data_IF_813309609855
#
_entry.id   IF_813309609855
#
_cell.length_a   1.000
_cell.length_b   1.000
_cell.length_c   1.000
_cell.angle_alpha   90.00
_cell.angle_beta   90.00
_cell.angle_gamma   90.00
#
_symmetry.space_group_name_H-M   'P 1'
#
loop_
_entity.id
_entity.type
_entity.pdbx_description
1 polymer ?
#
# COMPACT_ATOMS: atom_id res chain seq x y z
N UNK A 1 3.30 -7.23 35.32
CA UNK A 1 4.11 -6.30 34.73
C UNK A 1 4.86 -6.61 33.72
N UNK A 2 5.41 -7.60 33.09
CA UNK A 2 6.14 -8.07 31.96
C UNK A 2 4.89 -8.02 30.70
N UNK A 3 4.14 -8.80 31.10
CA UNK A 3 2.47 -9.01 30.10
C UNK A 3 2.00 -7.85 29.75
N UNK A 4 1.96 -6.95 30.54
CA UNK A 4 1.25 -5.58 30.28
C UNK A 4 2.41 -4.44 29.31
N UNK A 5 3.25 -4.79 29.77
CA UNK A 5 4.12 -3.64 28.85
C UNK A 5 4.77 -4.47 27.13
N UNK A 6 4.76 -6.20 27.37
CA UNK A 6 4.26 -7.04 25.64
C UNK A 6 3.31 -6.43 24.95
N UNK A 7 2.43 -6.32 25.83
CA UNK A 7 1.04 -6.37 24.88
C UNK A 7 0.78 -4.66 24.11
N UNK A 8 1.59 -3.69 24.97
CA UNK A 8 1.60 -2.42 24.78
C UNK A 8 2.70 -2.35 23.77
N UNK A 9 3.49 -3.05 23.63
CA UNK A 9 4.78 -3.05 22.39
C UNK A 9 4.11 -3.44 20.99
N UNK A 10 3.45 -4.61 20.92
CA UNK A 10 2.85 -5.22 20.28
C UNK A 10 2.25 -4.47 19.09
N UNK A 11 1.42 -3.45 18.59
CA UNK A 11 1.38 -2.84 17.48
C UNK A 11 2.30 -2.37 17.05
N UNK A 12 3.18 -1.72 17.66
CA UNK A 12 4.29 -1.08 17.32
C UNK A 12 5.44 -1.84 16.96
N UNK A 13 5.70 -3.32 17.15
CA UNK A 13 6.60 -4.29 16.47
C UNK A 13 5.76 -4.55 14.93
N UNK A 14 4.58 -4.95 15.05
CA UNK A 14 3.55 -5.24 13.99
C UNK A 14 4.01 -3.96 12.81
N UNK A 15 3.33 -2.17 12.91
CA UNK A 15 3.56 -1.46 12.82
C UNK A 15 4.89 -1.31 12.02
N UNK A 16 6.14 -1.19 12.49
CA UNK A 16 7.07 -1.83 11.71
C UNK A 16 7.80 -2.28 10.98
N UNK A 17 7.21 -3.76 11.44
CA UNK A 17 7.67 -4.46 10.86
C UNK A 17 6.83 -4.92 9.47
N UNK A 18 5.51 -4.68 9.52
CA UNK A 18 4.56 -4.61 8.23
C UNK A 18 5.03 -3.43 7.23
N UNK A 19 5.54 -1.98 7.70
CA UNK A 19 5.79 -0.95 6.87
C UNK A 19 7.21 -1.62 6.50
N UNK A 20 8.20 -2.18 7.48
CA UNK A 20 9.41 -2.36 6.72
C UNK A 20 9.49 -3.80 5.41
N UNK A 21 8.27 -4.47 5.63
CA UNK A 21 7.84 -5.57 4.69
C UNK A 21 7.58 -4.47 2.84
N UNK A 22 6.01 -3.86 3.32
CA UNK A 22 6.30 -3.06 2.09
C UNK A 22 6.96 -2.02 1.90
N UNK A 23 7.91 -1.41 2.54
CA UNK A 23 8.96 -1.03 1.77
C UNK A 23 10.04 -1.51 1.06
N UNK A 24 10.16 -2.72 1.94
CA UNK A 24 10.77 -4.02 0.84
C UNK A 24 10.02 -3.88 -0.62
N UNK A 25 9.07 -3.83 -0.54
CA UNK A 25 8.03 -4.16 -1.78
C UNK A 25 8.43 -3.26 -2.76
N UNK A 26 9.29 -2.60 -3.33
CA UNK A 26 9.27 -1.66 -3.98
C UNK A 26 10.91 -2.00 -4.49
N UNK A 27 11.80 -2.30 -3.84
CA UNK A 27 13.22 -2.63 -4.27
C UNK A 27 13.21 -4.17 -5.01
N UNK A 28 11.99 -4.83 -4.30
CA UNK A 28 11.99 -6.48 -5.08
C UNK A 28 10.58 -6.17 -6.39
N UNK A 29 9.89 -4.94 -6.75
CA UNK A 29 9.57 -4.46 -7.70
C UNK A 29 10.66 -4.19 -8.85
N UNK A 30 11.49 -3.58 -8.65
CA UNK A 30 12.86 -3.33 -9.79
C UNK A 30 13.81 -4.85 -9.70
N UNK A 31 14.03 -5.25 -8.75
CA UNK A 31 14.76 -6.49 -8.94
C UNK A 31 13.61 -7.58 -9.78
N UNK A 32 12.53 -8.24 -9.74
CA UNK A 32 11.67 -8.83 -10.79
C UNK A 32 11.58 -8.17 -11.86
N UNK A 33 11.55 -6.89 -12.19
CA UNK A 33 11.81 -6.09 -13.37
C UNK A 33 12.79 -6.50 -14.05
N UNK A 34 14.14 -6.06 -13.17
CA UNK A 34 15.34 -6.09 -13.86
C UNK A 34 15.48 -8.09 -14.03
N UNK A 35 14.63 -8.91 -13.65
CA UNK A 35 15.48 -10.47 -14.23
C UNK A 35 14.06 -10.57 -15.03
N UNK A 36 13.48 -9.94 -15.96
CA UNK A 36 12.76 -10.41 -17.02
C UNK A 36 11.58 -10.07 -16.91
N UNK A 37 10.69 -9.89 -15.76
CA UNK A 37 9.60 -9.90 -15.25
C UNK A 37 8.88 -8.69 -15.93
N UNK A 38 7.82 -9.25 -16.54
CA UNK A 38 6.65 -8.13 -17.61
C UNK A 38 5.80 -7.74 -16.58
N UNK A 39 5.56 -6.78 -16.74
CA UNK A 39 4.55 -5.68 -15.31
C UNK A 39 3.19 -6.67 -15.30
N UNK A 40 2.54 -6.79 -16.35
CA UNK A 40 1.18 -7.53 -16.22
C UNK A 40 1.43 -8.60 -15.60
N UNK A 41 2.17 -10.11 -16.15
CA UNK A 41 2.64 -11.18 -15.84
C UNK A 41 2.96 -11.38 -14.23
N UNK A 42 3.89 -10.04 -13.89
CA UNK A 42 4.16 -9.96 -12.54
C UNK A 42 3.07 -9.47 -11.61
N UNK A 43 2.37 -9.06 -12.21
CA UNK A 43 0.62 -8.57 -10.94
C UNK A 43 0.11 -9.69 -10.87
N UNK A 44 -0.18 -10.37 -12.11
CA UNK A 44 -0.86 -11.89 -12.12
C UNK A 44 -0.29 -12.85 -11.29
N UNK A 45 1.59 -12.95 -11.37
CA UNK A 45 1.63 -14.04 -10.69
C UNK A 45 1.91 -13.65 -9.02
N UNK A 46 2.43 -12.19 -8.66
CA UNK A 46 2.01 -11.99 -7.23
C UNK A 46 1.10 -12.29 -6.88
N UNK A 47 -0.14 -11.82 -7.46
CA UNK A 47 -1.78 -11.96 -7.07
C UNK A 47 -1.89 -13.39 -6.77
N UNK A 48 -1.63 -14.60 -7.93
CA UNK A 48 -1.97 -16.01 -7.83
C UNK A 48 -0.90 -16.38 -6.32
N UNK A 49 -0.13 -16.00 -6.15
CA UNK A 49 0.83 -16.66 -4.89
C UNK A 49 0.07 -16.02 -3.68
N UNK A 50 -0.25 -14.47 -3.44
CA UNK A 50 -0.89 -13.89 -2.05
C UNK A 50 -2.43 -14.95 -2.03
N UNK A 51 -3.36 -14.71 -3.21
CA UNK A 51 -4.18 -15.40 -3.34
C UNK A 51 -4.23 -16.84 -2.76
N UNK A 52 -3.18 -17.37 -3.19
CA UNK A 52 -3.24 -18.81 -2.53
C UNK A 52 -3.41 -18.89 -1.61
N UNK A 53 -2.14 -18.33 -0.99
CA UNK A 53 -1.70 -18.22 0.44
C UNK A 53 -3.05 -18.03 1.56
N UNK A 54 -3.55 -16.91 0.90
CA UNK A 54 -4.52 -16.15 1.78
C UNK A 54 -6.12 -16.93 1.79
N UNK A 55 -6.06 -17.99 0.47
CA UNK A 55 -6.92 -18.87 0.65
C UNK A 55 -6.73 -20.34 1.33
N UNK A 56 -5.74 -20.49 1.80
CA UNK A 56 -5.11 -21.40 2.44
C UNK A 56 -5.61 -21.28 3.96
N UNK A 57 -4.98 -19.84 4.10
CA UNK A 57 -5.46 -19.64 5.22
C UNK A 57 -6.92 -19.42 6.03
N UNK A 58 -7.89 -19.53 4.98
CA UNK A 58 -8.89 -19.18 5.28
C UNK A 58 -10.15 -19.93 5.15
N UNK A 59 -9.44 -21.06 4.63
CA UNK A 59 -10.18 -22.69 4.54
C UNK A 59 -9.54 -22.93 5.85
N UNK A 60 -8.14 -23.12 6.25
CA UNK A 60 -7.55 -23.80 7.35
C UNK A 60 -8.34 -23.00 8.87
N UNK A 61 -9.09 -21.87 8.62
CA UNK A 61 -9.91 -21.43 9.53
C UNK A 61 -11.40 -21.46 9.56
N UNK A 62 -12.16 -22.35 8.80
CA UNK A 62 -13.14 -22.67 8.40
C UNK A 62 -13.53 -21.27 7.91
N UNK A 63 -13.07 -20.56 7.05
CA UNK A 63 -13.74 -19.16 6.76
C UNK A 63 -13.95 -19.20 5.76
N UNK A 64 -14.11 -19.82 4.63
CA UNK A 64 -14.51 -19.74 3.08
C UNK A 64 -14.93 -18.32 2.67
N UNK A 65 -14.55 -18.21 1.56
CA UNK A 65 -14.93 -16.72 0.33
C UNK A 65 -16.29 -16.80 0.21
N UNK A 66 -17.32 -16.02 0.58
CA UNK A 66 -18.60 -15.83 -0.01
C UNK A 66 -18.42 -15.62 -1.55
N UNK A 67 -18.96 -16.21 -2.22
CA UNK A 67 -19.65 -15.73 -3.75
C UNK A 67 -21.00 -15.34 -4.14
N UNK A 68 -21.77 -14.95 -3.35
CA UNK A 68 -22.76 -13.62 -3.61
C UNK A 68 -22.69 -13.07 -4.52
N UNK A 69 -23.57 -12.40 -5.39
CA UNK A 69 -23.50 -10.73 -6.32
C UNK A 69 -22.78 -10.39 -6.27
N UNK A 70 -22.91 -9.51 -4.58
CA UNK A 70 -22.53 -8.63 -3.91
C UNK A 70 -20.77 -8.78 -3.53
N UNK A 71 -20.59 -9.79 -3.08
CA UNK A 71 -19.32 -10.10 -2.45
C UNK A 71 -18.55 -10.33 -3.49
N UNK A 72 -19.09 -11.04 -4.49
CA UNK A 72 -18.24 -10.57 -6.01
C UNK A 72 -17.74 -9.46 -6.76
N UNK A 73 -19.09 -8.15 -6.77
CA UNK A 73 -18.63 -6.99 -7.01
C UNK A 73 -17.36 -6.26 -6.54
N UNK A 74 -17.61 -6.43 -4.90
CA UNK A 74 -16.62 -5.94 -3.77
C UNK A 74 -15.07 -6.67 -4.26
N UNK A 75 -14.89 -7.79 -4.47
CA UNK A 75 -13.70 -8.32 -4.60
C UNK A 75 -13.21 -7.85 -6.06
N UNK A 76 -14.38 -7.88 -7.45
CA UNK A 76 -13.58 -7.25 -8.55
C UNK A 76 -13.34 -5.07 -8.10
N UNK A 77 -14.36 -4.68 -7.44
CA UNK A 77 -13.58 -3.36 -7.33
C UNK A 77 -12.32 -3.11 -6.42
N UNK A 78 -12.08 -4.18 -5.34
CA UNK A 78 -11.09 -3.94 -4.74
C UNK A 78 -9.92 -4.53 -5.97
N UNK A 79 -10.29 -5.21 -6.76
CA UNK A 79 -8.90 -6.19 -7.69
C UNK A 79 -8.62 -4.78 -8.26
N UNK A 80 -9.21 -4.72 -8.68
CA UNK A 80 -8.96 -3.21 -9.63
C UNK A 80 -8.41 -2.24 -9.39
N UNK A 81 -8.63 -1.92 -7.74
CA UNK A 81 -8.64 -0.38 -7.33
C UNK A 81 -7.10 -0.69 -6.42
N UNK A 82 -6.70 -1.64 -5.76
CA UNK A 82 -6.36 -2.28 -4.93
C UNK A 82 -4.93 -3.39 -5.51
N UNK A 83 -5.06 -3.92 -6.42
CA UNK A 83 -4.11 -4.37 -7.02
C UNK A 83 -3.75 -4.76 -8.31
N UNK A 84 -4.57 -5.01 -9.40
CA UNK A 84 -5.09 -4.51 -10.49
C UNK A 84 -3.80 -3.75 -11.07
N UNK A 85 -4.40 -2.54 -11.16
CA UNK A 85 -4.56 -1.71 -11.35
C UNK A 85 -2.86 -0.74 -10.89
N UNK A 86 -2.53 -0.87 -9.59
CA UNK A 86 -1.91 0.08 -9.05
C UNK A 86 -0.52 -0.48 -9.07
N UNK A 87 -0.47 -2.01 -9.01
CA UNK A 87 0.45 -2.66 -8.87
C UNK A 87 1.22 -2.67 -10.23
N UNK A 88 0.22 -3.13 -11.09
CA UNK A 88 0.99 -2.70 -12.76
C UNK A 88 1.63 -1.44 -13.00
N UNK A 89 0.92 -0.62 -12.39
CA UNK A 89 1.44 1.05 -13.03
C UNK A 89 3.37 0.92 -12.07
N UNK A 90 3.16 0.49 -10.75
CA UNK A 90 4.42 0.22 -9.91
C UNK A 90 5.44 -0.30 -10.81
N UNK A 91 4.99 -2.09 -11.70
CA UNK A 91 5.74 -2.18 -12.16
C UNK A 91 6.07 -1.67 -13.65
N UNK A 92 5.67 -0.65 -14.22
CA UNK A 92 6.03 -0.23 -15.40
C UNK A 92 6.87 0.89 -15.12
N UNK A 93 7.07 1.52 -13.85
CA UNK A 93 7.47 2.70 -13.30
C UNK A 93 8.85 2.28 -12.90
N UNK A 94 8.81 0.92 -11.86
CA UNK A 94 10.29 0.05 -11.26
C UNK A 94 11.66 0.29 -12.15
N UNK A 95 11.95 -0.14 -13.90
CA UNK A 95 12.80 0.16 -14.40
C UNK A 95 13.24 1.29 -14.31
N UNK A 96 12.65 2.17 -14.47
CA UNK A 96 13.21 3.85 -14.47
C UNK A 96 13.24 4.91 -13.41
N UNK A 97 12.76 4.39 -12.30
CA UNK A 97 12.68 5.48 -11.16
C UNK A 97 13.30 4.32 -9.82
N UNK A 98 13.96 5.08 -8.98
CA UNK A 98 14.81 4.48 -7.67
C UNK A 98 14.00 4.28 -6.93
N UNK A 99 13.63 2.84 -6.32
CA UNK A 99 12.83 2.27 -5.14
C UNK A 99 12.67 3.23 -3.94
N UNK A 100 13.40 3.83 -4.07
CA UNK A 100 13.40 4.73 -2.34
C UNK A 100 12.15 6.04 -3.10
N UNK A 101 12.24 6.43 -4.41
CA UNK A 101 11.21 7.65 -4.90
C UNK A 101 10.38 6.86 -5.06
N UNK A 102 9.82 5.20 -5.34
CA UNK A 102 8.66 4.99 -5.69
C UNK A 102 7.78 4.98 -4.54
N UNK A 103 8.77 4.26 -3.48
CA UNK A 103 8.13 4.27 -1.99
C UNK A 103 7.54 6.03 -1.12
N UNK A 104 7.91 6.93 -1.75
CA UNK A 104 7.67 8.50 -1.23
C UNK A 104 6.41 8.41 -2.07
N UNK A 105 6.11 8.06 -3.33
CA UNK A 105 4.61 8.00 -3.84
C UNK A 105 3.63 7.72 -2.96
N UNK A 106 3.38 6.59 -1.83
CA UNK A 106 2.88 5.91 -1.41
C UNK A 106 2.21 6.67 -0.42
N UNK A 107 3.17 7.71 0.27
CA UNK A 107 2.55 8.90 1.02
C UNK A 107 1.34 9.78 0.93
N UNK A 108 0.93 9.81 -0.38
CA UNK A 108 0.01 10.38 -1.71
C UNK A 108 -1.30 9.92 -0.98
N UNK A 109 -1.49 8.48 -0.79
CA UNK A 109 -2.81 7.45 -0.48
C UNK A 109 -3.55 8.44 0.60
N UNK A 110 -2.89 8.40 2.17
CA UNK A 110 -4.02 9.77 2.99
C UNK A 110 -4.08 11.14 2.60
N UNK A 111 -3.02 11.49 1.49
CA UNK A 111 -3.25 12.95 1.14
C UNK A 111 -4.53 12.90 0.29
N UNK A 112 -4.38 12.14 -0.41
CA UNK A 112 -6.04 12.45 -1.72
C UNK A 112 -7.26 11.91 -1.18
N UNK A 113 -6.97 10.69 -0.51
CA UNK A 113 -7.68 10.23 0.28
C UNK A 113 -9.01 11.12 1.09
N UNK A 114 -7.92 11.92 2.04
CA UNK A 114 -8.59 13.55 2.34
C UNK A 114 -8.94 13.99 1.65
N UNK A 115 -8.48 14.59 0.53
CA UNK A 115 -8.96 15.04 -0.57
C UNK A 115 -10.17 14.94 -1.49
N UNK A 116 -9.97 13.78 -1.76
CA UNK A 116 -11.54 12.96 -2.35
C UNK A 116 -12.87 13.14 -1.29
N UNK A 117 -12.06 12.34 0.12
CA UNK A 117 -13.06 12.08 0.68
C UNK A 117 -13.80 13.99 1.46
N UNK A 118 -13.45 14.65 0.90
CA UNK A 118 -13.83 16.07 1.79
C UNK A 118 -14.56 16.51 0.14
N UNK A 119 -13.82 16.37 -0.84
CA UNK A 119 -14.89 16.64 -1.71
C UNK A 119 -16.71 15.90 -2.32
N UNK A 120 -15.84 14.79 -1.84
CA UNK A 120 -17.46 13.91 -1.85
C UNK A 120 -18.04 14.27 -0.58
N UNK A 121 -17.89 15.13 0.44
CA UNK A 121 -18.45 15.36 1.29
C UNK A 121 -18.73 14.46 2.41
N UNK A 122 -17.83 13.13 2.63
CA UNK A 122 -18.07 12.48 3.39
C UNK A 122 -16.85 12.35 4.78
N UNK A 123 -15.87 13.28 4.21
CA UNK A 123 -15.17 14.21 5.28
C UNK A 123 -15.54 15.74 5.40
N UNK A 124 -15.16 16.26 7.01
CA UNK A 124 -15.34 17.63 6.95
C UNK A 124 -14.14 18.23 6.79
N UNK A 125 -14.29 19.65 5.98
CA UNK A 125 -13.22 20.60 5.53
C UNK A 125 -12.43 20.67 7.20
N UNK A 126 -11.28 20.90 6.72
CA UNK A 126 -10.28 21.66 7.95
C UNK A 126 -9.17 22.01 7.07
N UNK A 127 -8.74 22.82 8.10
CA UNK A 127 -7.75 24.39 6.91
C UNK A 127 -5.84 23.20 7.65
N UNK A 128 -6.27 22.80 8.30
CA UNK A 128 -5.42 21.74 8.92
C UNK A 128 -4.79 20.74 7.80
N UNK A 129 -5.63 20.04 7.67
CA UNK A 129 -5.89 18.97 6.69
C UNK A 129 -5.56 19.84 5.40
N UNK A 130 -6.40 20.41 4.53
CA UNK A 130 -6.03 20.95 3.22
C UNK A 130 -4.16 21.65 3.37
N UNK A 131 -3.62 22.37 4.32
CA UNK A 131 -2.74 22.88 4.40
C UNK A 131 -1.41 21.33 4.60
N UNK A 132 -1.96 19.87 4.78
CA UNK A 132 -1.25 18.57 4.37
C UNK A 132 -1.11 18.29 2.99
N UNK A 133 -2.33 18.41 2.13
CA UNK A 133 -2.84 18.29 1.05
C UNK A 133 -1.78 18.99 0.20
N UNK A 134 -1.72 20.11 0.42
CA UNK A 134 -0.81 21.49 -0.14
C UNK A 134 0.76 21.08 0.11
N UNK A 135 1.17 20.51 1.27
CA UNK A 135 2.24 19.98 1.23
C UNK A 135 2.47 18.47 0.55
N UNK A 136 1.88 17.62 0.37
CA UNK A 136 1.43 16.76 -0.70
C UNK A 136 1.77 17.12 -1.98
N UNK A 137 1.34 17.81 -2.53
CA UNK A 137 1.18 18.92 -4.28
C UNK A 137 2.95 19.47 -3.99
N UNK A 138 3.36 19.73 -3.15
CA UNK A 138 4.51 20.70 -3.01
C UNK A 138 5.96 19.46 -2.85
N UNK A 139 5.94 18.38 -2.24
CA UNK A 139 6.77 17.42 -2.17
C UNK A 139 6.97 16.67 -3.35
N UNK A 140 5.67 16.83 -4.43
CA UNK A 140 5.98 16.11 -5.94
C UNK A 140 6.08 17.21 -6.56
N UNK A 141 5.83 18.09 -6.48
CA UNK A 141 6.79 19.16 -6.95
C UNK A 141 8.53 19.56 -7.01
N UNK A 142 8.46 19.53 -5.79
CA UNK A 142 10.24 18.90 -5.36
C UNK A 142 10.89 17.76 -6.13
N UNK A 143 10.01 16.96 -6.13
CA UNK A 143 10.66 15.69 -6.70
C UNK A 143 10.95 15.30 -8.35
N UNK A 144 9.77 15.90 -8.92
CA UNK A 144 9.65 16.10 -10.07
C UNK A 144 9.96 17.44 -11.08
N UNK A 145 10.32 18.47 -10.22
CA UNK A 145 10.60 19.19 -11.25
C UNK A 145 12.56 20.33 -11.38
N UNK A 146 12.75 20.15 -10.10
CA UNK A 146 14.30 20.22 -10.25
C UNK A 146 14.81 19.33 -11.00
N UNK A 147 16.06 19.56 -12.01
CA UNK A 147 17.27 18.60 -12.65
C UNK A 147 17.90 17.86 -11.96
N UNK A 148 18.12 18.33 -11.15
CA UNK A 148 18.92 17.44 -10.12
C UNK A 148 18.02 15.95 -8.77
N UNK A 149 16.74 16.38 -8.74
CA UNK A 149 16.34 15.89 -8.15
C UNK A 149 16.25 13.80 -8.53
N UNK A 150 16.03 13.80 -9.55
CA UNK A 150 15.83 13.02 -10.33
C UNK A 150 17.25 12.23 -11.21
N UNK A 151 17.41 10.79 -11.26
CA UNK A 151 18.98 10.74 -11.97
C UNK A 151 18.87 10.83 -13.37
N UNK A 152 17.59 11.34 -13.73
CA UNK A 152 16.99 11.49 -15.34
C UNK A 152 15.65 11.81 -15.58
N UNK A 153 15.89 12.86 -16.26
CA UNK A 153 14.54 13.72 -16.65
C UNK A 153 13.35 12.93 -17.26
N UNK A 154 14.11 11.50 -18.03
CA UNK A 154 13.14 10.93 -19.12
C UNK A 154 12.58 9.81 -17.44
N UNK A 155 12.78 9.97 -16.20
CA UNK A 155 12.42 8.89 -14.90
C UNK A 155 10.77 10.21 -14.75
N UNK A 156 10.49 10.94 -14.97
CA UNK A 156 9.62 12.24 -14.86
C UNK A 156 8.08 11.37 -15.08
N UNK A 157 7.67 11.50 -16.28
CA UNK A 157 6.72 10.55 -16.51
C UNK A 157 6.49 8.74 -15.57
N UNK A 158 7.28 8.21 -15.37
CA UNK A 158 6.95 7.23 -14.67
C UNK A 158 6.49 7.64 -12.85
N UNK A 159 7.38 8.49 -12.35
CA UNK A 159 7.32 9.01 -11.12
C UNK A 159 5.37 9.25 -11.00
N UNK A 160 5.48 10.00 -12.40
CA UNK A 160 4.27 10.14 -12.10
C UNK A 160 2.64 9.31 -12.80
N UNK A 161 3.40 8.27 -12.95
CA UNK A 161 2.40 7.52 -13.33
C UNK A 161 2.73 6.32 -11.81
N UNK A 162 3.44 6.55 -10.94
CA UNK A 162 3.64 5.90 -9.38
C UNK A 162 2.80 6.53 -9.13
N UNK A 163 2.50 7.87 -9.06
CA UNK A 163 1.33 8.46 -8.07
C UNK A 163 0.00 8.59 -8.50
N UNK A 164 -0.16 8.33 -9.72
CA UNK A 164 -1.50 7.34 -10.28
C UNK A 164 -1.93 6.07 -9.23
N UNK A 165 -0.87 5.06 -9.08
CA UNK A 165 -1.51 4.13 -8.25
C UNK A 165 -1.52 4.82 -6.65
N UNK A 166 -1.04 5.63 -6.02
CA UNK A 166 -1.91 5.78 -4.87
C UNK A 166 -3.09 7.00 -4.94
N UNK A 167 -3.66 7.08 -6.50
CA UNK A 167 -5.26 7.67 -6.58
C UNK A 167 -5.87 6.32 -6.36
N UNK A 168 -5.44 5.28 -6.91
CA UNK A 168 -6.17 4.16 -6.95
C UNK A 168 -6.24 3.63 -5.69
N UNK A 169 -5.35 3.57 -4.59
CA UNK A 169 -5.40 2.86 -3.17
C UNK A 169 -6.41 3.99 -2.61
N UNK A 170 -6.34 5.34 -2.77
CA UNK A 170 -6.90 6.16 -2.43
C UNK A 170 -8.50 6.18 -2.57
N UNK A 171 -8.61 5.53 -3.89
CA UNK A 171 -10.51 5.48 -3.95
C UNK A 171 -10.90 4.18 -3.53
N UNK A 172 -9.91 2.72 -3.30
CA UNK A 172 -10.18 1.69 -2.64
C UNK A 172 -10.26 1.96 -1.02
N UNK A 173 -9.29 2.87 -0.61
CA UNK A 173 -9.44 3.41 1.07
C UNK A 173 -11.25 3.64 1.20
N UNK A 174 -11.63 4.81 0.30
CA UNK A 174 -13.29 5.36 0.49
C UNK A 174 -14.29 4.65 -0.04
N UNK A 175 -13.67 3.54 -0.65
CA UNK A 175 -14.85 2.33 -1.11
C UNK A 175 -15.08 1.83 0.45
N UNK A 176 -13.74 0.84 0.78
CA UNK A 176 -13.59 0.17 1.73
C UNK A 176 -14.28 0.67 3.13
N UNK A 177 -13.95 2.11 3.53
CA UNK A 177 -14.53 2.41 4.52
C UNK A 177 -16.41 2.29 4.65
N UNK A 178 -17.23 2.01 3.50
CA UNK A 178 -18.61 2.29 3.98
C UNK A 178 -19.01 1.17 4.26
N UNK A 179 -19.94 1.75 5.27
CA UNK A 179 -20.39 1.06 7.01
C UNK A 179 -20.86 -0.33 5.89
N UNK A 180 -21.61 -0.51 4.85
CA UNK A 180 -22.44 -1.43 4.58
C UNK A 180 -21.02 -2.83 3.90
N UNK A 181 -19.69 -2.65 3.97
CA UNK A 181 -18.41 -3.24 3.86
C UNK A 181 -18.15 -4.11 4.64
N UNK A 182 -18.26 -3.43 6.27
CA UNK A 182 -17.37 -3.86 7.36
C UNK A 182 -17.61 -5.08 7.97
N UNK A 183 -18.39 -5.98 7.29
CA UNK A 183 -19.36 -7.29 7.74
C UNK A 183 -17.94 -8.20 6.75
N UNK A 184 -17.49 -8.03 6.06
CA UNK A 184 -16.41 -8.42 5.22
C UNK A 184 -15.02 -8.80 5.67
N UNK A 185 -14.94 -9.85 6.51
CA UNK A 185 -13.80 -10.11 7.31
C UNK A 185 -12.44 -9.62 6.24
N UNK A 186 -11.84 -8.76 6.91
CA UNK A 186 -10.71 -8.78 5.80
C UNK A 186 -9.91 -8.60 5.16
N UNK A 187 -9.48 -10.17 6.04
CA UNK A 187 -8.76 -11.09 5.46
C UNK A 187 -9.53 -11.91 3.54
N UNK A 188 -10.75 -12.19 4.26
CA UNK A 188 -11.47 -12.37 3.33
C UNK A 188 -11.43 -11.98 2.07
N UNK A 189 -11.65 -10.24 2.11
CA UNK A 189 -11.30 -9.01 1.12
C UNK A 189 -9.98 -9.04 0.03
N UNK A 190 -9.35 -9.44 1.46
CA UNK A 190 -7.80 -9.31 0.60
C UNK A 190 -7.32 -10.79 -0.36
N UNK A 191 -7.91 -11.54 0.44
CA UNK A 191 -8.28 -13.05 -0.59
C UNK A 191 -8.95 -13.24 -2.23
N UNK A 192 -10.47 -12.30 -1.87
CA UNK A 192 -11.16 -12.11 -3.00
C UNK A 192 -10.40 -11.11 -3.72
N UNK A 193 -9.49 -10.15 -3.15
CA UNK A 193 -9.17 -9.00 -3.96
C UNK A 193 -8.10 -10.10 -4.90
N UNK A 194 -7.22 -10.64 -4.11
CA UNK A 194 -6.22 -11.08 -4.85
C UNK A 194 -6.45 -12.08 -5.90
N UNK A 195 -7.39 -13.19 -6.05
CA UNK A 195 -7.94 -13.95 -6.74
C UNK A 195 -8.48 -13.36 -7.96
N UNK A 196 -8.96 -12.79 -7.69
CA UNK A 196 -10.03 -11.48 -9.09
C UNK A 196 -8.81 -11.03 -9.19
N UNK A 197 -8.06 -10.24 -8.72
CA UNK A 197 -6.67 -9.85 -9.60
C UNK A 197 -6.07 -10.76 -10.12
N UNK A 198 -5.84 -11.97 -10.12
CA UNK A 198 -5.60 -12.82 -10.86
C UNK A 198 -5.99 -13.06 -12.11
N UNK A 199 -7.56 -13.38 -11.84
CA UNK A 199 -8.30 -13.62 -12.89
C UNK A 199 -8.34 -12.23 -14.16
N UNK A 200 -8.45 -11.03 -13.25
CA UNK A 200 -8.54 -9.97 -14.40
C UNK A 200 -7.44 -10.09 -15.08
N UNK A 201 -6.43 -9.94 -14.44
CA UNK A 201 -4.53 -9.96 -15.15
C UNK A 201 -4.63 -10.79 -16.07
N UNK A 202 -5.09 -12.54 -15.40
CA UNK A 202 -4.73 -13.23 -16.47
C UNK A 202 -5.32 -12.86 -17.99
N UNK A 203 -6.14 -12.62 -18.45
CA UNK A 203 -6.44 -12.17 -20.03
C UNK A 203 -5.89 -11.03 -20.39
N UNK A 204 -5.13 -9.89 -19.61
CA UNK A 204 -4.73 -9.13 -19.87
C UNK A 204 -3.17 -9.00 -20.37
N UNK A 205 -2.69 -10.06 -19.30
CA UNK A 205 -1.41 -10.44 -19.46
C UNK A 205 -0.96 -11.33 -20.77
N UNK A 206 -2.31 -12.12 -21.31
CA UNK A 206 -1.96 -12.90 -22.60
C UNK A 206 -2.34 -12.15 -23.53
N UNK A 207 -3.41 -10.74 -23.51
CA UNK A 207 -3.68 -10.73 -24.71
C UNK A 207 -2.90 -9.23 -24.53
N UNK A 208 -2.14 -8.80 -24.14
CA UNK A 208 -0.62 -7.93 -24.41
C UNK A 208 0.43 -8.46 -24.59
N UNK A 209 1.08 -10.14 -24.67
CA UNK A 209 2.37 -11.02 -24.93
C UNK A 209 3.04 -10.82 -23.71
N UNK A 210 2.42 -10.34 -22.43
CA UNK A 210 2.97 -10.07 -21.41
C UNK A 210 3.29 -11.32 -20.18
N UNK A 211 2.61 -12.22 -20.61
CA UNK A 211 2.42 -13.17 -20.10
C UNK A 211 3.52 -14.23 -19.96
N UNK A 212 4.42 -14.23 -19.12
CA UNK A 212 4.94 -15.53 -18.73
C UNK A 212 5.35 -16.60 -17.82
N UNK A 213 5.89 -18.00 -18.19
CA UNK A 213 5.28 -18.99 -17.36
C UNK A 213 7.00 -19.03 -15.92
N UNK A 214 6.79 -19.03 -15.22
CA UNK A 214 7.92 -18.97 -14.45
C UNK A 214 8.79 -20.37 -14.28
N UNK A 215 10.18 -20.84 -14.22
CA UNK A 215 11.22 -21.45 -14.67
C UNK A 215 10.92 -22.25 -13.35
N UNK A 216 10.86 -23.57 -13.09
CA UNK A 216 10.80 -24.56 -12.41
C UNK A 216 12.12 -25.13 -11.99
N UNK A 217 13.40 -24.04 -12.47
CA UNK A 217 14.45 -23.88 -12.02
C UNK A 217 14.75 -22.85 -10.68
N UNK A 218 13.93 -22.03 -10.61
CA UNK A 218 13.60 -21.16 -9.63
C UNK A 218 14.59 -20.15 -9.68
N UNK A 219 14.37 -19.17 -10.30
CA UNK A 219 16.10 -17.95 -10.29
C UNK A 219 15.18 -16.58 -9.52
N UNK A 220 15.67 -15.98 -9.74
CA UNK A 220 16.06 -14.40 -9.07
C UNK A 220 14.62 -13.96 -9.63
N UNK A 221 13.87 -14.33 -10.51
CA UNK A 221 11.93 -13.79 -10.95
C UNK A 221 11.35 -14.52 -10.04
N UNK A 222 11.24 -15.95 -9.79
CA UNK A 222 10.66 -16.44 -9.25
C UNK A 222 10.33 -16.19 -7.86
N UNK A 223 11.63 -16.51 -7.34
CA UNK A 223 11.80 -16.17 -5.88
C UNK A 223 11.50 -14.70 -5.24
N UNK A 224 11.56 -14.03 -6.32
CA UNK A 224 11.19 -12.26 -5.80
C UNK A 224 9.35 -12.21 -6.32
N UNK A 225 8.49 -12.70 -7.11
CA UNK A 225 7.37 -12.98 -7.19
C UNK A 225 7.14 -13.65 -5.81
N UNK A 226 7.35 -14.97 -5.33
CA UNK A 226 6.99 -15.55 -4.48
C UNK A 226 7.11 -14.36 -2.85
N UNK A 227 7.94 -14.05 -2.75
CA UNK A 227 8.51 -12.77 -2.09
C UNK A 227 7.79 -11.80 -2.06
N UNK A 228 6.96 -10.86 -2.94
CA UNK A 228 6.44 -10.23 -3.07
C UNK A 228 5.01 -10.63 -2.87
N UNK A 229 4.02 -11.96 -2.87
CA UNK A 229 3.28 -12.23 -2.85
C UNK A 229 3.08 -12.73 -1.31
N UNK A 230 4.41 -13.19 -0.80
CA UNK A 230 4.59 -13.66 0.67
C UNK A 230 4.10 -12.38 1.56
N UNK A 231 4.84 -11.09 1.11
CA UNK A 231 5.26 -9.81 1.77
C UNK A 231 3.52 -9.05 1.73
N UNK A 232 2.84 -9.18 0.63
CA UNK A 232 1.69 -8.34 0.66
C UNK A 232 0.75 -9.60 1.52
N UNK A 233 0.49 -11.12 1.64
CA UNK A 233 -0.29 -11.67 2.44
C UNK A 233 0.25 -11.25 3.85
N UNK A 234 1.13 -11.07 3.92
CA UNK A 234 1.94 -10.63 5.62
C UNK A 234 1.38 -9.39 6.35
N UNK A 235 1.83 -8.48 5.30
CA UNK A 235 1.51 -7.38 5.65
C UNK A 235 -0.04 -7.35 5.78
N UNK A 236 -0.71 -7.00 4.60
CA UNK A 236 -2.77 -6.62 5.15
C UNK A 236 -2.78 -7.62 6.32
N UNK A 237 -2.20 -9.18 6.51
CA UNK A 237 -2.96 -9.69 7.72
C UNK A 237 -2.30 -8.79 8.89
N UNK A 238 -0.99 -8.53 8.80
CA UNK A 238 -0.86 -7.69 9.77
C UNK A 238 -1.23 -6.23 10.25
N UNK A 239 -1.75 -5.38 9.41
CA UNK A 239 -2.17 -4.31 8.70
C UNK A 239 -3.49 -4.23 9.83
N UNK A 240 -4.53 -5.65 9.38
CA UNK A 240 -5.83 -5.35 10.32
C UNK A 240 -5.53 -5.96 11.41
N UNK A 241 -4.60 -6.68 11.63
CA UNK A 241 -4.62 -7.06 13.36
C UNK A 241 -4.03 -5.62 14.02
N UNK A 242 -3.41 -4.67 13.51
CA UNK A 242 -2.80 -3.37 13.92
C UNK A 242 -4.35 -2.61 14.10
N UNK A 243 -4.94 -2.13 13.03
CA UNK A 243 -6.36 -2.01 12.82
C UNK A 243 -6.81 -2.26 14.32
N UNK A 244 -7.22 -3.73 14.25
CA UNK A 244 -8.04 -4.21 15.65
C UNK A 244 -7.40 -3.62 17.01
N UNK A 245 -6.60 -3.86 17.20
CA UNK A 245 -5.86 -3.71 18.38
C UNK A 245 -5.14 -2.26 19.05
N UNK A 246 -5.59 -1.12 17.96
CA UNK A 246 -4.33 -0.29 18.07
C UNK A 246 -5.40 0.84 17.39
N UNK A 247 -6.85 0.51 16.64
CA UNK A 247 -7.46 1.57 15.56
C UNK A 247 -7.01 2.06 14.65
N UNK A 248 -7.55 2.19 13.64
CA UNK A 248 -7.47 2.84 12.32
C UNK A 248 -6.32 3.97 12.17
N UNK A 249 -6.46 5.21 12.83
CA UNK A 249 -5.53 5.73 13.24
C UNK A 249 -3.73 5.52 13.66
N UNK A 250 -3.91 4.18 14.41
CA UNK A 250 -2.45 4.14 14.67
C UNK A 250 -2.10 2.88 13.07
N UNK A 251 -2.89 2.51 12.43
CA UNK A 251 -2.71 1.84 11.19
C UNK A 251 -2.10 2.62 10.37
N UNK A 252 -2.21 3.95 10.37
CA UNK A 252 -2.29 4.92 9.23
C UNK A 252 -0.99 5.42 9.02
N UNK A 253 -0.30 5.56 10.96
CA UNK A 253 1.08 5.20 11.02
C UNK A 253 2.11 4.31 9.89
N UNK A 254 1.57 3.61 9.46
CA UNK A 254 2.23 2.83 8.47
C UNK A 254 2.70 3.59 7.30
N UNK A 255 1.86 4.04 6.86
CA UNK A 255 2.55 5.32 5.89
C UNK A 255 4.07 5.92 6.14
N UNK A 256 4.36 5.75 7.03
CA UNK A 256 5.34 6.88 7.43
C UNK A 256 6.94 5.86 7.59
N UNK A 257 6.56 4.41 7.93
CA UNK A 257 7.14 3.30 8.24
C UNK A 257 7.54 2.55 6.68
N UNK A 258 6.59 2.91 6.03
CA UNK A 258 6.88 2.55 4.64
C UNK A 258 7.69 2.97 3.48
N UNK A 259 7.43 4.61 3.83
CA UNK A 259 8.46 5.48 2.77
C UNK A 259 9.80 5.18 3.69
N UNK A 260 10.23 5.28 4.95
CA UNK A 260 11.35 5.75 5.38
C UNK A 260 11.84 3.90 4.71
N UNK A 261 11.35 3.20 5.25
CA UNK A 261 11.99 1.51 4.90
C UNK A 261 12.33 1.13 3.34
N UNK A 262 11.48 2.13 2.15
CA UNK A 262 11.62 2.12 1.08
C UNK A 262 12.41 2.26 0.56
N UNK A 263 12.90 4.08 1.09
CA UNK A 263 14.52 4.59 0.96
C UNK A 263 15.72 4.10 1.46
N UNK A 264 15.38 3.31 2.88
CA UNK A 264 16.23 2.68 3.45
C UNK A 264 16.71 1.36 2.70
N UNK A 265 15.98 0.45 2.00
CA UNK A 265 16.26 -0.50 1.45
C UNK A 265 16.72 -0.02 0.00
N UNK A 266 15.96 0.95 -0.72
CA UNK A 266 16.89 1.57 -2.09
C UNK A 266 18.42 1.63 -1.74
N UNK A 267 18.39 2.34 -0.89
CA UNK A 267 19.87 2.51 -0.29
C UNK A 267 20.57 1.58 -0.32
N UNK A 268 20.10 0.50 0.76
CA UNK A 268 21.41 -0.78 0.95
C UNK A 268 21.02 -1.64 -0.14
N UNK A 269 19.99 -2.24 -0.72
CA UNK A 269 19.98 -3.08 -2.07
C UNK A 269 21.22 -2.27 -3.30
N UNK A 270 20.92 -1.13 -3.60
CA UNK A 270 21.47 -0.49 -4.65
C UNK A 270 22.47 0.39 -4.79
N UNK A 271 22.30 1.02 -3.49
CA UNK A 271 23.15 2.00 -3.19
C UNK A 271 22.92 3.50 -3.64
N UNK A 272 21.21 3.12 -3.79
CA UNK A 272 20.68 4.34 -4.36
C UNK A 272 21.49 5.89 -2.89
N UNK A 273 21.64 6.92 -4.65
CA UNK A 273 22.28 8.46 -3.91
C UNK A 273 21.15 9.19 -4.09
N UNK A 274 20.25 10.14 -2.87
CA UNK A 274 19.42 10.70 -2.98
C UNK A 274 19.65 11.95 -3.32
N UNK A 275 19.18 13.22 -3.78
CA UNK A 275 19.69 14.21 -3.98
C UNK A 275 18.67 15.30 -2.78
N UNK A 276 19.25 16.60 -2.47
CA UNK A 276 18.44 17.10 -1.15
C UNK A 276 17.08 17.87 -1.64
N UNK A 277 16.65 17.45 -2.86
CA UNK A 277 15.42 17.58 -3.63
C UNK A 277 14.48 16.54 -3.00
N UNK A 278 14.93 15.47 -3.01
CA UNK A 278 14.19 14.20 -2.90
C UNK A 278 14.45 14.07 -1.19
N UNK A 279 15.23 14.31 -0.35
CA UNK A 279 15.19 14.49 1.02
C UNK A 279 14.27 15.39 1.76
N UNK A 280 14.16 16.81 0.90
CA UNK A 280 13.08 17.68 0.97
C UNK A 280 11.66 17.20 0.94
N UNK A 281 11.49 16.64 -0.87
CA UNK A 281 10.14 16.14 -0.42
C UNK A 281 9.50 15.07 0.34
N UNK A 282 10.55 14.59 1.05
CA UNK A 282 10.77 13.25 2.37
C UNK A 282 9.89 13.96 3.54
N UNK A 283 10.94 15.04 3.66
CA UNK A 283 10.31 15.63 4.86
C UNK A 283 9.13 16.86 4.75
N UNK A 284 9.03 16.91 3.46
CA UNK A 284 7.37 17.67 3.71
C UNK A 284 6.21 16.67 3.22
N UNK A 285 6.35 15.53 2.40
CA UNK A 285 5.35 14.57 2.17
C UNK A 285 5.24 13.66 3.42
N UNK A 286 6.44 13.94 4.55
CA UNK A 286 6.10 13.28 5.92
C UNK A 286 5.40 14.21 6.48
N UNK A 287 5.53 16.11 6.34
CA UNK A 287 4.97 16.78 7.36
C UNK A 287 3.18 16.65 6.87
N UNK A 288 2.64 16.82 5.41
CA UNK A 288 1.54 16.66 4.86
C UNK A 288 1.14 15.33 5.32
N UNK A 289 1.54 14.40 5.72
CA UNK A 289 0.79 12.70 6.06
C UNK A 289 0.50 13.40 7.67
N UNK A 290 1.69 14.15 8.55
CA UNK A 290 1.17 14.22 9.55
C UNK A 290 -0.04 15.41 9.81
N UNK A 291 -0.32 16.09 8.87
CA UNK A 291 -1.64 17.50 9.08
C UNK A 291 -2.61 16.81 9.16
N UNK A 292 -2.60 15.62 7.59
CA UNK A 292 -4.06 15.28 7.16
C UNK A 292 -4.34 14.09 8.10
N UNK A 293 -3.35 13.50 9.06
CA UNK A 293 -4.07 12.53 9.47
C UNK A 293 -4.71 12.86 10.83
N UNK A 294 -5.58 11.74 11.11
CA UNK A 294 -6.82 12.28 11.98
C UNK A 294 -6.11 12.49 13.51
N UNK A 295 -5.99 13.30 14.26
CA UNK A 295 -5.82 13.46 15.96
C UNK A 295 -6.95 13.00 16.56
N UNK A 296 -6.57 12.41 17.63
CA UNK A 296 -7.59 12.06 18.81
C UNK A 296 -7.67 13.58 19.57
N UNK A 297 -9.51 13.85 19.32
CA UNK A 297 -9.78 15.24 20.43
C UNK A 297 -9.63 14.53 21.67
N UNK A 298 -9.80 15.57 21.93
CA UNK A 298 -9.93 15.19 24.15
C UNK A 298 -11.76 14.54 24.18
N UNK A 299 -12.66 14.83 23.15
CA UNK A 299 -14.15 14.60 22.80
C UNK A 299 -14.23 13.17 22.55
N UNK A 300 -13.12 12.19 21.96
CA UNK A 300 -13.06 11.29 21.58
C UNK A 300 -11.90 9.79 22.80
N UNK A 301 -11.81 10.78 23.89
CA UNK A 301 -10.92 9.98 24.93
C UNK A 301 -11.90 10.45 25.54
N UNK A 302 -12.99 11.26 26.01
CA UNK A 302 -13.83 11.59 27.02
C UNK A 302 -14.85 10.27 26.94
N UNK A 303 -14.65 9.75 25.30
CA UNK A 303 -16.58 8.82 25.14
C UNK A 303 -15.88 7.62 25.13
N UNK A 304 -14.73 7.44 25.10
CA UNK A 304 -13.98 5.61 25.07
C UNK A 304 -13.77 5.36 27.10
N UNK A 305 -13.34 6.49 27.80
CA UNK A 305 -13.80 6.65 29.02
C UNK A 305 -14.86 5.98 29.63
N UNK A 306 -16.17 6.83 29.31
CA UNK A 306 -17.46 7.19 29.23
C UNK A 306 -17.75 5.69 29.13
N UNK A 307 -17.20 4.69 28.03
CA UNK A 307 -17.67 4.12 27.63
C UNK A 307 -17.22 2.67 28.32
N UNK A 308 -15.91 2.46 28.60
CA UNK A 308 -15.25 2.06 29.79
C UNK A 308 -16.27 1.97 30.86
N UNK A 309 -16.37 3.03 31.11
CA UNK A 309 -17.09 2.78 33.25
C UNK A 309 -18.68 2.42 33.07
N UNK A 310 -19.20 2.23 31.90
CA UNK A 310 -20.33 1.86 31.65
C UNK A 310 -20.61 0.10 31.32
N UNK A 311 -19.29 -0.80 31.40
CA UNK A 311 -18.97 -1.79 31.09
C UNK A 311 -18.32 -2.70 32.46
#
# INVERSE_FOLDING_TARGET
MATLRLTKLLPWAALLVMGALWGLSFSLARIVTAAGGTPFGVTFWQSVVCGVILLGFTLARRRPLTLDRRHLQIYVIVALLGASIPNSLFYFAAPYVQAGVLSITVTLIPIITYAVATAIGSERFSAVRVTGVVCGAVAIIMLVVPESSLPSRAAMPWVLLACLSAVCYALENIYLSRPSLQDIGPVRTACGMNLFAAAIMLPIALGSGQMFMPSLSFGTLEWTIIGLGLINAVAYTTFIIVIRLAGPLFASQTGYVVTLAGVIWGIYLFGETHSAWVWGSVVVMMLGLALVTPRRTDADADADDNAAEAS
#
